data_IF_584880237822
#
_entry.id   IF_584880237822
#
_cell.length_a   1.000
_cell.length_b   1.000
_cell.length_c   1.000
_cell.angle_alpha   90.00
_cell.angle_beta   90.00
_cell.angle_gamma   90.00
#
_symmetry.space_group_name_H-M   'P 1'
#
loop_
_entity.id
_entity.type
_entity.pdbx_description
1 polymer ?
#
# COMPACT_ATOMS: atom_id res chain seq x y z
N UNK A 1 1.22 -22.34 -1.46
CA UNK A 1 0.31 -22.03 -1.53
C UNK A 1 0.15 -20.82 -2.23
N UNK A 2 -0.75 -19.72 -2.76
CA UNK A 2 -0.62 -18.68 -3.17
C UNK A 2 -0.02 -17.42 -2.47
N UNK A 3 -0.55 -17.40 -1.16
CA UNK A 3 0.43 -16.79 0.18
C UNK A 3 1.72 -17.29 0.56
N UNK A 4 2.01 -18.52 0.48
CA UNK A 4 3.50 -18.93 1.32
C UNK A 4 4.56 -18.57 -0.23
N UNK A 5 4.00 -18.17 -1.66
CA UNK A 5 4.75 -17.87 -2.66
C UNK A 5 5.02 -16.07 -2.41
N UNK A 6 3.56 -15.49 -2.18
CA UNK A 6 4.16 -14.18 -1.41
C UNK A 6 4.68 -13.86 -0.08
N UNK A 7 4.73 -15.08 0.38
CA UNK A 7 5.48 -14.61 1.68
C UNK A 7 7.41 -15.12 1.22
N UNK A 8 7.10 -15.62 0.32
CA UNK A 8 9.13 -16.27 -0.02
C UNK A 8 9.59 -14.47 -1.10
N UNK A 9 8.28 -14.12 -1.71
CA UNK A 9 8.89 -12.78 -2.22
C UNK A 9 9.49 -11.54 -1.52
N UNK A 10 8.05 -11.57 -0.13
CA UNK A 10 8.86 -10.82 0.68
C UNK A 10 9.68 -10.81 1.62
N UNK A 11 9.70 -12.45 2.47
CA UNK A 11 11.46 -12.19 2.93
C UNK A 11 12.53 -11.87 2.16
N UNK A 12 12.37 -12.27 0.72
CA UNK A 12 13.81 -11.64 0.27
C UNK A 12 13.73 -10.60 -0.31
N UNK A 13 12.50 -9.92 -0.22
CA UNK A 13 12.51 -8.26 -0.15
C UNK A 13 13.35 -7.51 0.94
N UNK A 14 12.66 -8.23 1.86
CA UNK A 14 13.07 -7.54 3.22
C UNK A 14 14.11 -7.89 3.72
N UNK A 15 15.34 -8.87 3.29
CA UNK A 15 16.23 -9.05 3.36
C UNK A 15 17.18 -7.97 2.00
N UNK A 16 16.78 -8.30 1.02
CA UNK A 16 17.63 -6.65 0.38
C UNK A 16 17.86 -5.41 0.45
N UNK A 17 16.22 -4.94 1.32
CA UNK A 17 15.91 -3.95 1.74
C UNK A 17 16.76 -3.37 3.39
N UNK A 18 16.51 -4.47 4.02
CA UNK A 18 16.50 -4.10 5.44
C UNK A 18 18.38 -4.51 5.43
N UNK A 19 19.15 -4.96 4.60
CA UNK A 19 20.41 -4.82 4.92
C UNK A 19 21.38 -4.08 3.94
N UNK A 20 20.28 -3.24 3.53
CA UNK A 20 20.73 -1.84 2.64
C UNK A 20 20.38 -0.95 3.66
N UNK A 21 19.61 -1.32 4.76
CA UNK A 21 19.16 -0.23 6.16
C UNK A 21 17.96 0.77 5.03
N UNK A 22 17.41 0.14 4.44
CA UNK A 22 16.01 0.77 3.65
C UNK A 22 14.93 0.25 4.60
N UNK A 23 14.26 1.21 5.35
CA UNK A 23 12.88 1.27 5.67
C UNK A 23 11.94 0.96 4.80
N UNK A 24 11.22 0.19 5.25
CA UNK A 24 9.95 0.28 4.40
C UNK A 24 8.83 -0.99 5.06
N UNK A 25 7.74 -0.68 4.73
CA UNK A 25 6.47 -1.25 4.78
C UNK A 25 5.14 -2.29 4.17
N UNK A 26 5.68 -2.91 3.90
CA UNK A 26 3.93 -3.38 3.33
C UNK A 26 2.82 -3.19 3.86
N UNK A 27 2.01 -2.84 2.42
CA UNK A 27 0.82 -2.14 2.09
C UNK A 27 -0.24 -3.12 1.59
N UNK A 28 -1.49 -2.53 1.38
CA UNK A 28 -2.30 -3.13 -0.22
C UNK A 28 -2.86 -4.91 0.70
N UNK A 29 -3.48 -5.53 -0.83
CA UNK A 29 -4.16 -6.76 -0.51
C UNK A 29 -2.88 -7.68 0.13
N UNK A 30 -1.71 -7.94 -0.15
CA UNK A 30 -1.50 -8.39 0.94
C UNK A 30 -0.96 -7.88 2.43
N UNK A 31 -0.30 -7.16 2.77
CA UNK A 31 -0.93 -7.07 4.10
C UNK A 31 -2.58 -7.01 5.14
N UNK A 32 -3.74 -6.90 4.13
CA UNK A 32 -4.85 -6.70 4.48
C UNK A 32 -5.11 -8.36 4.98
N UNK A 33 -4.29 -9.22 3.92
CA UNK A 33 -4.71 -11.16 4.43
C UNK A 33 -3.53 -11.71 4.95
N UNK A 34 -2.72 -11.02 5.42
CA UNK A 34 -1.84 -11.05 6.65
C UNK A 34 -2.29 -10.91 7.93
N UNK A 35 -3.09 -10.08 8.09
CA UNK A 35 -3.77 -9.20 9.13
C UNK A 35 -5.38 -9.96 9.44
N UNK A 36 -5.54 -11.22 8.58
CA UNK A 36 -6.66 -11.94 9.04
C UNK A 36 -7.36 -11.01 8.16
N UNK A 37 -7.47 -10.58 6.70
CA UNK A 37 -8.81 -10.24 5.82
C UNK A 37 -8.97 -11.21 5.01
N UNK A 38 -10.05 -11.50 4.58
CA UNK A 38 -10.40 -12.43 3.23
C UNK A 38 -10.77 -11.46 1.93
N UNK A 39 -9.01 -11.26 1.84
CA UNK A 39 -8.16 -10.80 0.32
C UNK A 39 -7.67 -12.01 -0.40
N UNK A 40 -7.96 -12.07 -1.42
CA UNK A 40 -7.23 -12.90 -2.64
C UNK A 40 -5.93 -11.38 -3.63
N UNK A 41 -4.48 -11.84 -3.14
CA UNK A 41 -3.92 -11.00 -3.57
C UNK A 41 -2.65 -11.72 -4.46
N UNK A 42 -1.98 -11.05 -5.94
CA UNK A 42 -1.05 -12.16 -6.74
C UNK A 42 0.11 -11.01 -6.33
N UNK A 43 0.03 -10.08 -5.52
CA UNK A 43 1.17 -8.98 -5.35
C UNK A 43 1.32 -8.00 -4.50
N UNK A 44 2.11 -7.78 -4.40
CA UNK A 44 3.11 -7.29 -3.40
C UNK A 44 2.96 -5.49 -3.26
N UNK A 45 2.35 -4.79 -2.13
CA UNK A 45 2.41 -3.51 -2.66
C UNK A 45 2.77 -2.96 -1.26
N UNK A 46 4.04 -2.48 -0.98
CA UNK A 46 5.18 -1.70 -0.12
C UNK A 46 5.23 -0.24 -0.10
N UNK A 47 5.48 0.72 0.85
CA UNK A 47 6.20 2.02 0.71
C UNK A 47 7.69 1.54 1.60
N UNK A 48 8.32 2.87 0.77
CA UNK A 48 10.25 2.67 0.63
C UNK A 48 10.27 4.52 1.20
N UNK A 49 11.34 4.07 2.81
CA UNK A 49 12.18 5.15 2.39
C UNK A 49 13.13 5.43 1.88
N UNK A 50 13.15 5.45 0.28
CA UNK A 50 14.07 5.90 -0.36
C UNK A 50 14.06 6.32 -1.92
N UNK A 51 14.81 6.52 -2.50
CA UNK A 51 14.73 7.11 -3.96
C UNK A 51 14.71 5.65 -4.91
N UNK A 52 14.13 5.04 -6.13
CA UNK A 52 14.28 4.52 -6.81
C UNK A 52 15.86 4.00 -7.11
N UNK A 53 16.95 4.59 -6.90
CA UNK A 53 18.18 4.07 -7.75
C UNK A 53 18.18 3.52 -6.13
N UNK A 54 18.35 4.08 -4.99
CA UNK A 54 18.96 3.01 -3.96
C UNK A 54 17.56 1.84 -3.42
N UNK A 55 16.66 2.23 -4.04
CA UNK A 55 16.21 0.72 -4.26
C UNK A 55 16.69 -0.28 -5.14
N UNK A 56 16.58 0.47 -6.40
CA UNK A 56 17.47 -0.82 -7.53
C UNK A 56 18.62 -1.48 -6.93
N UNK A 57 19.50 -0.62 -6.73
CA UNK A 57 20.68 -0.77 -6.10
C UNK A 57 21.04 -1.96 -5.37
N UNK A 58 19.69 -1.61 -4.04
CA UNK A 58 19.48 -2.86 -2.49
C UNK A 58 18.92 -4.28 -3.29
N UNK A 59 18.41 -4.82 -4.60
CA UNK A 59 17.84 -5.64 -4.50
C UNK A 59 19.22 -7.02 -5.01
N UNK A 60 18.57 -7.73 -4.71
CA UNK A 60 19.39 -9.48 -5.03
C UNK A 60 18.79 -9.54 -6.26
N UNK A 61 19.42 -9.44 -7.06
CA UNK A 61 19.35 -10.07 -8.26
C UNK A 61 20.05 -11.09 -8.62
N UNK A 62 20.62 -12.13 -7.69
CA UNK A 62 21.18 -13.30 -7.84
C UNK A 62 20.32 -14.04 -7.32
N UNK A 63 19.42 -13.75 -6.23
CA UNK A 63 18.22 -14.22 -5.92
C UNK A 63 17.24 -14.14 -6.45
N UNK A 64 17.17 -13.35 -7.62
CA UNK A 64 16.17 -13.61 -8.67
C UNK A 64 15.04 -12.26 -8.54
N UNK A 65 15.55 -11.24 -7.92
CA UNK A 65 14.59 -10.02 -7.94
C UNK A 65 15.17 -8.70 -8.87
N UNK A 66 14.01 -9.02 -10.16
CA UNK A 66 14.40 -8.17 -11.42
C UNK A 66 13.34 -7.31 -11.61
N UNK A 67 14.09 -6.07 -11.44
CA UNK A 67 13.69 -4.73 -11.83
C UNK A 67 12.55 -4.43 -13.15
N UNK A 68 11.35 -4.32 -13.02
CA UNK A 68 10.50 -4.26 -14.55
C UNK A 68 10.83 -2.43 -15.25
N UNK A 69 11.08 -2.31 -16.04
CA UNK A 69 10.72 -1.02 -16.82
C UNK A 69 9.88 -0.10 -16.58
N UNK A 70 10.14 1.20 -16.40
CA UNK A 70 8.95 2.05 -16.13
C UNK A 70 9.44 3.33 -15.82
N UNK A 71 8.82 4.47 -16.01
CA UNK A 71 9.34 5.56 -16.37
C UNK A 71 9.25 7.23 -15.36
N UNK A 72 8.52 6.04 -14.33
CA UNK A 72 8.14 6.84 -13.23
C UNK A 72 9.31 7.17 -12.03
N UNK A 73 9.28 8.07 -11.18
CA UNK A 73 10.93 7.97 -11.04
C UNK A 73 10.35 8.29 -8.72
N UNK A 74 8.62 7.58 -8.55
CA UNK A 74 8.59 7.34 -7.08
C UNK A 74 7.54 6.08 -6.97
N UNK A 75 8.25 5.42 -7.94
CA UNK A 75 7.58 4.26 -7.99
C UNK A 75 9.01 2.83 -8.82
N UNK A 76 8.65 1.72 -8.21
CA UNK A 76 9.37 0.87 -8.53
C UNK A 76 8.98 -0.68 -8.28
N UNK A 77 8.38 -1.04 -9.60
CA UNK A 77 8.02 -2.39 -9.81
C UNK A 77 9.18 -3.61 -10.33
N UNK A 78 9.23 -4.65 -9.04
CA UNK A 78 9.98 -5.41 -9.10
C UNK A 78 9.38 -7.08 -9.65
N UNK A 79 9.75 -7.76 -10.23
CA UNK A 79 9.31 -9.31 -10.55
C UNK A 79 10.37 -10.05 -9.80
N UNK A 80 9.31 -11.28 -9.20
CA UNK A 80 10.39 -12.34 -8.83
C UNK A 80 9.75 -13.57 -9.47
N UNK A 81 11.01 -14.62 -9.98
CA UNK A 81 10.62 -15.47 -11.00
C UNK A 81 10.58 -16.81 -8.99
N UNK A 82 9.75 -17.76 -8.72
CA UNK A 82 9.58 -18.75 -8.18
C UNK A 82 9.72 -20.05 -8.93
N UNK A 83 10.19 -19.80 -10.48
CA UNK A 83 10.46 -20.86 -11.40
C UNK A 83 11.25 -20.73 -12.36
N UNK A 84 12.18 -21.33 -12.56
CA UNK A 84 12.90 -21.17 -13.67
C UNK A 84 12.73 -21.07 -14.95
N UNK A 85 10.99 -21.54 -15.55
CA UNK A 85 10.58 -20.77 -16.52
C UNK A 85 9.70 -19.74 -16.68
N UNK A 86 10.14 -18.84 -15.49
CA UNK A 86 9.63 -17.76 -15.15
C UNK A 86 7.84 -17.08 -14.99
N UNK A 87 7.29 -18.29 -15.29
CA UNK A 87 5.73 -18.49 -15.60
C UNK A 87 5.43 -18.42 -13.64
N UNK A 88 4.20 -17.21 -13.72
CA UNK A 88 3.50 -16.41 -12.52
C UNK A 88 4.33 -15.94 -11.78
N UNK A 89 5.60 -15.16 -12.03
CA UNK A 89 5.98 -14.10 -11.73
C UNK A 89 5.33 -13.41 -10.05
N UNK A 90 5.70 -13.22 -9.30
CA UNK A 90 5.47 -12.29 -7.98
C UNK A 90 5.26 -11.12 -8.59
N UNK A 91 4.73 -10.10 -8.63
CA UNK A 91 4.75 -8.66 -8.71
C UNK A 91 4.95 -8.00 -7.21
N UNK A 92 5.94 -6.84 -7.25
CA UNK A 92 6.00 -6.03 -5.92
C UNK A 92 6.20 -4.68 -6.45
N UNK A 93 5.81 -3.85 -6.26
CA UNK A 93 5.18 -2.09 -5.62
C UNK A 93 5.67 -1.64 -5.23
N UNK A 94 6.93 -1.16 -5.55
CA UNK A 94 7.26 -0.30 -4.32
C UNK A 94 7.35 0.98 -4.69
N UNK A 95 6.70 2.01 -3.48
CA UNK A 95 6.19 3.55 -3.45
C UNK A 95 7.55 3.85 -3.13
N UNK A 96 8.34 5.26 -3.83
CA UNK A 96 9.45 5.27 -3.29
C UNK A 96 9.36 6.99 -2.58
N UNK A 97 9.61 7.05 -1.62
CA UNK A 97 9.24 8.56 -0.38
C UNK A 97 10.22 9.70 -0.92
N UNK A 98 11.44 9.37 -1.63
CA UNK A 98 12.06 10.40 -1.92
C UNK A 98 12.43 9.95 -3.90
N UNK A 99 11.50 11.71 -4.48
CA UNK A 99 11.68 11.79 -5.58
C UNK A 99 11.38 13.31 -6.21
N UNK A 100 12.21 13.78 -6.94
CA UNK A 100 11.51 15.23 -7.62
C UNK A 100 10.22 15.28 -7.45
N UNK A 101 9.91 16.23 -6.37
CA UNK A 101 9.07 16.87 -6.06
C UNK A 101 8.19 16.35 -5.14
N UNK A 102 8.63 15.35 -4.49
CA UNK A 102 8.61 15.06 -3.23
C UNK A 102 8.09 15.86 -2.00
N UNK A 103 6.95 15.98 -1.16
CA UNK A 103 6.98 17.08 -0.08
C UNK A 103 7.51 16.46 1.06
N UNK A 104 7.03 15.02 1.37
CA UNK A 104 7.40 14.57 2.81
C UNK A 104 8.73 13.39 2.42
N UNK A 105 9.92 13.80 2.06
CA UNK A 105 11.25 12.88 1.97
C UNK A 105 11.42 12.71 3.52
N UNK A 106 11.02 11.24 3.95
CA UNK A 106 11.20 10.62 5.11
C UNK A 106 10.52 11.15 6.07
N UNK A 107 9.12 11.25 5.64
CA UNK A 107 7.88 10.93 6.37
C UNK A 107 7.99 9.60 7.07
N UNK A 108 7.97 10.02 8.54
CA UNK A 108 7.84 8.94 9.99
C UNK A 108 6.79 8.41 9.13
N UNK A 109 6.84 6.72 8.85
CA UNK A 109 5.95 5.79 8.70
C UNK A 109 6.12 4.45 9.83
N UNK A 110 5.42 4.32 10.60
CA UNK A 110 5.35 2.90 11.48
C UNK A 110 4.97 1.75 10.88
N UNK A 111 5.73 1.03 11.33
CA UNK A 111 5.61 -0.68 10.70
C UNK A 111 6.17 -1.23 11.78
N UNK A 112 5.70 -2.96 11.59
CA UNK A 112 6.15 -3.52 12.93
C UNK A 112 6.34 -5.20 11.90
N UNK A 113 7.77 -5.35 12.45
CA UNK A 113 7.57 -6.81 11.22
C UNK A 113 7.54 -8.11 12.21
N UNK A 114 6.61 -8.84 11.31
CA UNK A 114 6.34 -9.98 11.47
C UNK A 114 6.63 -11.23 10.98
N UNK A 115 6.68 -12.08 11.72
CA UNK A 115 7.20 -13.52 11.02
C UNK A 115 6.20 -13.94 10.33
N UNK A 116 6.58 -14.73 8.63
CA UNK A 116 5.88 -15.24 7.77
C UNK A 116 6.47 -16.47 7.30
N UNK A 117 5.58 -17.76 7.09
CA UNK A 117 5.76 -18.78 6.51
C UNK A 117 5.82 -18.76 4.74
N UNK A 118 7.23 -18.82 4.27
CA UNK A 118 7.27 -19.21 2.78
C UNK A 118 7.56 -20.48 2.55
N UNK A 119 7.04 -21.09 1.12
CA UNK A 119 7.31 -22.71 0.91
C UNK A 119 9.31 -22.82 0.33
N UNK A 120 9.40 -21.76 0.07
CA UNK A 120 11.12 -21.91 -0.31
C UNK A 120 12.21 -20.95 0.39
N UNK A 121 12.04 -20.21 1.24
CA UNK A 121 12.54 -19.51 2.25
C UNK A 121 12.53 -19.86 3.67
N UNK A 122 11.30 -20.98 4.11
CA UNK A 122 10.61 -21.11 4.93
C UNK A 122 10.27 -19.62 6.02
N UNK A 123 10.58 -20.00 7.86
CA UNK A 123 10.67 -19.15 8.20
C UNK A 123 11.32 -17.54 8.17
N UNK A 124 11.02 -16.64 8.14
CA UNK A 124 10.98 -15.17 7.68
C UNK A 124 10.81 -14.41 8.54
N UNK A 125 10.98 -12.77 7.88
CA UNK A 125 10.61 -12.01 8.67
C UNK A 125 9.84 -10.26 7.88
N UNK A 126 8.99 -9.86 7.73
CA UNK A 126 8.68 -8.95 7.05
C UNK A 126 7.99 -7.88 7.05
N UNK A 127 7.96 -6.70 7.12
CA UNK A 127 7.63 -5.37 7.93
C UNK A 127 6.62 -5.06 6.87
N UNK A 128 5.30 -4.79 8.00
CA UNK A 128 3.79 -4.52 7.76
C UNK A 128 3.63 -2.98 8.27
N UNK A 129 3.09 -2.36 7.52
CA UNK A 129 2.31 -1.13 7.95
C UNK A 129 1.22 -1.31 9.52
N UNK A 130 1.79 -0.27 10.33
CA UNK A 130 0.86 -0.69 11.28
C UNK A 130 -0.65 -0.23 11.02
N UNK A 131 -1.92 -0.88 11.37
CA UNK A 131 -3.58 -0.70 11.06
C UNK A 131 -3.82 0.60 10.70
N UNK A 132 -3.17 1.60 11.34
CA UNK A 132 -4.28 2.69 11.55
C UNK A 132 -3.49 3.35 9.83
N UNK A 133 -2.25 3.16 9.36
CA UNK A 133 -1.70 3.75 8.40
C UNK A 133 -2.09 3.03 7.43
N UNK A 134 -1.99 1.43 7.33
CA UNK A 134 -2.41 0.98 6.51
C UNK A 134 -4.55 1.14 5.88
N UNK A 135 -4.81 1.68 7.10
CA UNK A 135 -6.47 2.55 6.31
C UNK A 135 -6.22 3.67 5.65
N UNK A 136 -5.04 4.61 6.12
CA UNK A 136 -4.83 5.55 5.43
C UNK A 136 -3.93 5.00 4.11
N UNK A 137 -3.84 4.41 3.78
CA UNK A 137 -3.24 3.74 2.49
C UNK A 137 -4.50 3.21 1.53
N UNK A 138 -5.22 2.34 2.08
CA UNK A 138 -6.64 1.94 1.71
C UNK A 138 -7.47 3.25 1.49
N UNK A 139 -7.61 3.84 2.42
CA UNK A 139 -8.47 5.44 1.93
C UNK A 139 -8.04 6.42 0.94
N UNK A 140 -6.66 6.28 0.74
CA UNK A 140 -6.07 7.32 -0.55
C UNK A 140 -6.34 6.34 -1.80
N UNK A 141 -6.47 5.05 -1.86
CA UNK A 141 -6.76 3.94 -3.15
C UNK A 141 -7.71 4.04 -3.68
N UNK A 142 -8.71 4.20 -2.21
CA UNK A 142 -10.67 4.65 -2.62
C UNK A 142 -10.28 5.44 -3.02
N UNK A 143 -9.86 6.49 -2.49
CA UNK A 143 -10.10 8.11 -3.66
C UNK A 143 -9.67 8.28 -4.82
N UNK A 144 -8.45 7.37 -4.79
CA UNK A 144 -7.73 7.53 -6.54
C UNK A 144 -8.79 6.68 -7.29
N UNK A 145 -9.27 5.41 -7.42
CA UNK A 145 -9.36 4.31 -7.90
C UNK A 145 -11.20 4.40 -7.79
N UNK A 146 -11.95 3.64 -8.82
CA UNK A 146 -13.24 3.18 -8.77
C UNK A 146 -13.14 1.60 -8.55
N UNK A 147 -11.97 1.16 -7.66
CA UNK A 147 -11.92 -0.78 -7.61
C UNK A 147 -12.64 -1.05 -6.16
N UNK A 148 -13.53 -1.80 -6.36
CA UNK A 148 -14.51 -2.37 -5.47
C UNK A 148 -13.84 -3.43 -4.12
N UNK A 149 -12.52 -3.50 -4.77
CA UNK A 149 -11.62 -4.24 -3.86
C UNK A 149 -11.29 -3.41 -2.80
N UNK A 150 -10.71 -1.93 -2.70
CA UNK A 150 -10.95 -0.94 -1.85
C UNK A 150 -11.64 -0.45 -1.39
N UNK A 151 -13.44 -0.13 -1.17
CA UNK A 151 -13.99 -0.10 -0.44
C UNK A 151 -14.31 -1.79 0.39
N UNK A 152 -14.12 -2.97 -0.04
CA UNK A 152 -14.11 -3.92 0.99
C UNK A 152 -12.77 -3.81 2.11
N UNK A 153 -11.67 -3.71 1.38
CA UNK A 153 -10.32 -3.47 2.47
C UNK A 153 -10.64 -2.31 3.09
N UNK A 154 -11.43 -0.66 3.17
CA UNK A 154 -11.77 0.33 3.73
C UNK A 154 -12.75 -0.61 4.63
N UNK A 155 -14.13 -1.32 4.74
CA UNK A 155 -14.72 -1.71 5.60
C UNK A 155 -13.93 -2.72 6.73
N UNK A 156 -13.39 -3.50 6.17
CA UNK A 156 -12.99 -4.59 6.69
C UNK A 156 -11.78 -3.88 7.94
N UNK A 157 -10.95 -2.80 7.40
CA UNK A 157 -9.78 -2.46 8.46
C UNK A 157 -10.77 -1.47 9.59
N UNK A 158 -11.94 -0.75 9.08
CA UNK A 158 -12.47 -0.12 10.16
C UNK A 158 -13.07 -1.20 11.06
N UNK A 159 -14.12 -2.21 10.86
CA UNK A 159 -14.56 -3.09 11.15
C UNK A 159 -13.60 -3.66 12.12
N UNK A 160 -12.38 -3.72 11.52
CA UNK A 160 -11.36 -4.73 12.71
C UNK A 160 -10.47 -3.63 13.82
N UNK A 161 -10.29 -2.50 13.29
CA UNK A 161 -9.41 -1.68 13.86
C UNK A 161 -10.19 -0.36 14.27
N UNK A 162 -11.59 -0.23 14.64
CA UNK A 162 -12.64 0.67 15.02
C UNK A 162 -11.58 1.29 15.77
N UNK A 163 -11.72 1.13 17.02
CA UNK A 163 -10.71 1.82 18.12
C UNK A 163 -9.47 2.66 17.86
N UNK A 164 -8.72 1.92 17.28
CA UNK A 164 -7.76 2.33 16.94
C UNK A 164 -7.43 3.14 16.07
N UNK A 165 -7.67 2.94 15.10
CA UNK A 165 -8.17 4.13 13.86
C UNK A 165 -9.15 5.38 14.59
N UNK A 166 -10.18 5.21 15.29
CA UNK A 166 -10.98 6.52 15.88
C UNK A 166 -9.95 7.52 17.12
N UNK A 167 -8.89 6.64 17.45
CA UNK A 167 -8.24 7.33 18.72
C UNK A 167 -7.36 8.53 17.82
N UNK A 168 -6.79 7.77 16.55
CA UNK A 168 -6.42 8.67 15.92
C UNK A 168 -6.72 9.61 14.70
N UNK A 169 -8.45 9.49 14.57
CA UNK A 169 -9.24 9.85 13.69
C UNK A 169 -8.60 11.53 13.26
N UNK A 170 -7.88 12.32 14.07
CA UNK A 170 -7.64 13.66 13.97
C UNK A 170 -6.43 13.68 12.48
N UNK A 171 -5.68 12.44 12.49
CA UNK A 171 -4.84 12.60 11.62
C UNK A 171 -5.24 12.40 10.35
N UNK A 172 -6.31 11.58 9.73
CA UNK A 172 -7.53 11.41 8.55
C UNK A 172 -7.92 12.79 7.75
N UNK A 173 -7.21 13.14 6.74
CA UNK A 173 -7.76 14.44 6.13
C UNK A 173 -9.32 13.74 5.42
N UNK A 174 -10.43 14.87 5.78
CA UNK A 174 -11.15 15.10 5.27
C UNK A 174 -11.87 14.99 3.83
N UNK A 175 -10.48 15.66 3.22
CA UNK A 175 -10.58 15.59 1.80
C UNK A 175 -10.72 13.82 1.31
N UNK A 176 -9.38 13.56 2.00
CA UNK A 176 -9.38 11.94 1.27
C UNK A 176 -10.89 10.90 1.33
N UNK A 177 -11.73 11.07 2.65
CA UNK A 177 -12.66 10.73 2.86
C UNK A 177 -13.81 10.76 2.09
N UNK A 178 -13.57 12.36 1.89
CA UNK A 178 -14.31 12.88 0.97
C UNK A 178 -14.13 12.40 -1.00
N UNK A 179 -13.08 12.28 -0.96
CA UNK A 179 -13.34 11.34 -2.00
C UNK A 179 -13.00 10.31 -2.68
N UNK A 180 -13.30 9.33 -1.52
CA UNK A 180 -13.18 7.87 -1.48
C UNK A 180 -14.96 7.77 -0.91
N UNK A 181 -15.50 8.38 -0.69
CA UNK A 181 -16.84 8.58 -0.78
C UNK A 181 -17.73 8.89 -2.26
N UNK A 182 -17.09 9.52 -2.58
CA UNK A 182 -17.28 10.13 -3.93
C UNK A 182 -17.15 8.81 -5.22
N UNK A 183 -15.98 8.32 -5.26
CA UNK A 183 -15.67 6.87 -5.88
C UNK A 183 -17.26 6.04 -4.92
N UNK A 184 -16.57 5.46 -4.13
CA UNK A 184 -17.37 4.35 -3.11
C UNK A 184 -18.43 4.91 -2.17
N UNK A 185 -20.01 5.25 -2.57
CA UNK A 185 -20.76 5.97 -1.96
C UNK A 185 -21.62 4.92 -0.76
N UNK A 186 -21.12 3.62 -1.18
CA UNK A 186 -21.32 2.76 0.17
C UNK A 186 -20.06 2.76 1.42
N UNK A 187 -19.03 3.79 1.21
CA UNK A 187 -18.69 3.70 2.99
C UNK A 187 -19.31 4.70 3.53
N UNK A 188 -20.02 5.68 3.13
CA UNK A 188 -20.85 6.50 3.99
C UNK A 188 -20.90 5.97 5.54
N UNK A 189 -22.02 4.81 5.84
CA UNK A 189 -22.03 4.28 7.34
C UNK A 189 -20.75 3.52 7.46
N UNK A 190 -19.82 3.56 6.38
CA UNK A 190 -17.92 2.51 6.95
C UNK A 190 -17.52 4.02 7.98
N UNK A 191 -17.56 4.99 7.95
CA UNK A 191 -17.18 6.31 8.22
C UNK A 191 -17.83 6.78 9.89
N UNK A 192 -19.29 6.33 9.81
CA UNK A 192 -19.69 6.97 11.23
C UNK A 192 -19.07 6.27 12.45
N UNK A 193 -18.80 5.05 12.55
CA UNK A 193 -17.73 4.27 13.99
C UNK A 193 -16.91 4.89 14.04
N UNK A 194 -16.01 5.74 13.34
CA UNK A 194 -14.83 6.69 13.64
C UNK A 194 -15.11 7.82 14.22
N UNK A 195 -16.29 8.73 13.89
CA UNK A 195 -16.62 9.60 14.36
C UNK A 195 -16.21 10.76 13.49
N UNK A 196 -15.81 10.41 12.00
CA UNK A 196 -15.28 11.18 10.96
C UNK A 196 -17.27 12.43 10.13
N UNK A 197 -17.14 13.63 10.44
CA UNK A 197 -17.91 14.63 9.91
C UNK A 197 -18.11 13.68 8.38
N UNK A 198 -19.20 13.60 7.88
CA UNK A 198 -19.29 12.94 6.52
C UNK A 198 -19.52 14.32 5.77
N UNK A 199 -20.64 14.80 6.33
CA UNK A 199 -21.05 16.59 5.49
C UNK A 199 -19.60 17.31 5.40
N UNK A 200 -18.54 17.46 6.26
CA UNK A 200 -17.80 18.63 5.80
C UNK A 200 -16.67 17.40 5.08
N UNK A 201 -16.65 16.01 4.97
CA UNK A 201 -16.15 15.71 4.30
C UNK A 201 -16.28 15.39 2.78
N UNK A 202 -17.33 15.17 2.20
CA UNK A 202 -18.37 15.80 0.94
C UNK A 202 -17.93 16.95 0.36
N UNK A 203 -18.22 18.11 1.19
CA UNK A 203 -17.79 19.57 1.29
C UNK A 203 -16.30 19.76 0.47
N UNK A 204 -15.59 19.19 1.67
CA UNK A 204 -13.72 18.81 1.30
C UNK A 204 -13.07 18.66 -0.30
N UNK A 205 -14.27 17.61 -0.57
CA UNK A 205 -13.86 16.76 -2.16
C UNK A 205 -15.33 17.38 -3.37
N UNK A 206 -15.74 18.66 -2.82
CA UNK A 206 -16.64 18.84 -3.82
C UNK A 206 -16.60 19.11 -5.17
N UNK A 207 -15.35 19.59 -5.26
CA UNK A 207 -14.68 19.77 -6.90
C UNK A 207 -13.83 18.38 -7.61
N UNK A 208 -13.47 17.48 -6.82
CA UNK A 208 -13.11 16.47 -6.98
C UNK A 208 -14.03 15.45 -8.15
N UNK A 209 -13.40 15.06 -8.88
CA UNK A 209 -13.96 14.78 -10.04
C UNK A 209 -13.81 13.20 -10.09
N UNK A 210 -14.68 11.99 -10.58
CA UNK A 210 -14.11 10.28 -9.62
C UNK A 210 -13.51 9.79 -11.15
N UNK A 211 -12.76 9.24 -10.80
CA UNK A 211 -11.81 7.98 -11.77
C UNK A 211 -13.41 7.38 -12.52
N UNK A 212 -14.37 7.00 -12.35
CA UNK A 212 -15.20 6.42 -13.20
C UNK A 212 -15.75 7.36 -14.38
N UNK A 213 -15.63 8.62 -13.84
CA UNK A 213 -16.29 9.95 -15.03
C UNK A 213 -14.62 10.15 -15.56
N UNK A 214 -14.01 9.83 -15.55
CA UNK A 214 -12.58 10.43 -15.98
C UNK A 214 -11.91 9.81 -17.06
N UNK A 215 -11.79 10.26 -18.31
CA UNK A 215 -11.61 9.73 -19.47
C UNK A 215 -10.38 8.38 -19.72
N UNK A 216 -9.18 9.48 -18.44
CA UNK A 216 -8.07 8.13 -18.55
C UNK A 216 -7.93 7.05 -17.83
N UNK A 217 -7.47 6.15 -18.39
CA UNK A 217 -7.56 4.70 -17.69
C UNK A 217 -6.79 4.51 -16.37
N UNK A 218 -7.54 4.48 -15.61
CA UNK A 218 -6.51 4.23 -14.29
C UNK A 218 -6.37 2.76 -14.08
N UNK A 219 -5.21 2.15 -14.61
CA UNK A 219 -4.28 1.07 -14.29
C UNK A 219 -3.57 1.55 -13.34
N UNK A 220 -2.44 2.70 -13.38
CA UNK A 220 -1.49 3.25 -12.42
C UNK A 220 -1.82 3.25 -11.41
N UNK A 221 -0.65 3.02 -10.67
CA UNK A 221 -0.84 3.07 -8.81
C UNK A 221 -1.04 4.64 -8.69
N UNK A 222 -1.63 5.07 -7.48
CA UNK A 222 -1.66 6.46 -7.01
C UNK A 222 -0.31 7.29 -7.49
N UNK A 223 -0.02 8.46 -7.97
CA UNK A 223 0.83 8.78 -7.75
C UNK A 223 1.34 9.79 -6.29
N UNK A 224 2.80 9.75 -6.20
CA UNK A 224 3.13 10.35 -4.56
C UNK A 224 2.06 9.41 -3.73
N UNK A 225 2.15 8.47 -3.41
CA UNK A 225 1.14 7.80 -2.35
C UNK A 225 2.15 7.97 -1.31
N UNK A 226 3.23 7.86 -1.07
CA UNK A 226 4.20 7.82 -0.01
C UNK A 226 3.89 9.41 0.62
N UNK A 227 4.09 10.34 0.08
CA UNK A 227 3.69 11.69 0.19
C UNK A 227 2.21 12.22 0.75
N UNK A 228 1.28 11.13 0.54
CA UNK A 228 -0.24 11.08 1.23
C UNK A 228 -0.25 10.64 2.30
N UNK A 229 0.34 9.92 2.70
CA UNK A 229 0.48 8.55 4.04
C UNK A 229 1.43 9.43 4.91
N UNK A 230 2.29 10.42 4.56
CA UNK A 230 2.99 11.16 6.04
C UNK A 230 1.91 12.28 6.89
N UNK A 231 2.36 12.08 8.11
CA UNK A 231 1.63 12.43 9.21
C UNK A 231 1.76 14.18 8.82
N UNK A 232 0.74 14.72 8.37
CA UNK A 232 1.20 16.00 7.85
C UNK A 232 -0.06 16.77 8.81
#
# INVERSE_FOLDING_TARGET
>A
MLTSRLNDAAILLHLSLNDNGINYAVIGGFAITHFGGNRQTKDIDCIANASKEQIIDALDTEAGLVVVSQDRNDYVGVSWPDRPDRGNTVLIHIFCSVYPGARFPNALFRFETHEVKGDTFGNGVVSFHEPFYLFKAALRAAGARSNFLDSVDLRWLVQRYTTEIKVRRHKIHLVDVGRALKQHPNLEGCFDPLGIDITKAKIAAKDFIPARYSSQRLEDPPKGLFDSLADS
#
